data_IF_447493861110
#
_entry.id   IF_447493861110
#
_cell.length_a   1.000
_cell.length_b   1.000
_cell.length_c   1.000
_cell.angle_alpha   90.00
_cell.angle_beta   90.00
_cell.angle_gamma   90.00
#
_symmetry.space_group_name_H-M   'P 1'
#
loop_
_entity.id
_entity.type
_entity.pdbx_description
1 polymer ?
#
# COMPACT_ATOMS: atom_id res chain seq x y z
N UNK A 1 7.40 -4.06 -16.01
CA UNK A 1 8.23 -3.19 -15.41
C UNK A 1 8.04 -1.66 -15.32
N UNK A 2 7.84 -1.00 -14.26
CA UNK A 2 8.12 0.20 -13.82
C UNK A 2 9.41 1.16 -14.56
N UNK A 3 9.52 2.09 -14.87
CA UNK A 3 10.59 2.29 -15.54
C UNK A 3 11.43 3.90 -14.29
N UNK A 4 11.09 2.87 -12.81
CA UNK A 4 11.31 4.13 -11.42
C UNK A 4 11.22 2.71 -10.26
N UNK A 5 11.87 2.70 -9.69
CA UNK A 5 12.26 2.34 -8.40
C UNK A 5 11.89 2.96 -7.27
N UNK A 6 11.34 2.36 -6.15
CA UNK A 6 10.92 2.68 -4.60
C UNK A 6 11.42 2.58 -4.08
N UNK A 7 12.21 3.88 -3.25
CA UNK A 7 13.03 3.93 -2.13
C UNK A 7 12.76 3.04 -0.93
N UNK A 8 13.59 2.23 -0.68
CA UNK A 8 13.27 1.04 0.88
C UNK A 8 12.77 2.03 1.75
N UNK A 9 13.30 3.10 1.84
CA UNK A 9 12.99 3.94 2.96
C UNK A 9 12.43 4.89 3.12
N UNK A 10 10.92 4.71 2.55
CA UNK A 10 10.44 5.76 2.44
C UNK A 10 10.45 6.74 1.30
N UNK A 11 9.78 8.15 0.67
CA UNK A 11 9.81 8.49 -0.06
C UNK A 11 8.14 8.92 -0.33
N UNK A 12 8.46 9.73 -1.25
CA UNK A 12 6.55 10.47 -1.67
C UNK A 12 6.71 10.31 -2.89
N UNK A 13 5.17 9.87 -3.38
CA UNK A 13 4.74 9.67 -4.36
C UNK A 13 3.57 10.13 -4.94
N UNK A 14 3.97 11.13 -5.97
CA UNK A 14 2.40 12.40 -6.64
C UNK A 14 2.29 11.60 -7.64
N UNK A 15 1.16 12.09 -7.63
CA UNK A 15 0.15 11.75 -9.20
C UNK A 15 -0.20 13.06 -9.62
N UNK A 16 0.38 13.19 -10.64
CA UNK A 16 -0.38 14.35 -11.26
C UNK A 16 -0.45 14.57 -12.27
N UNK A 17 -1.55 15.32 -13.19
CA UNK A 17 -2.68 15.76 -14.29
C UNK A 17 -1.79 16.68 -15.09
N UNK A 18 -0.86 17.10 -15.72
CA UNK A 18 0.13 18.24 -16.16
C UNK A 18 0.59 18.52 -15.23
N UNK A 19 0.19 20.41 -14.49
CA UNK A 19 0.64 21.14 -13.60
C UNK A 19 -0.07 21.03 -12.05
N UNK A 20 -1.36 19.95 -12.42
CA UNK A 20 -2.42 19.80 -11.82
C UNK A 20 -2.22 18.11 -10.67
N UNK A 21 -1.95 18.53 -8.97
CA UNK A 21 -1.68 17.38 -8.53
C UNK A 21 -3.01 17.01 -8.18
N UNK A 22 -3.05 15.57 -8.24
CA UNK A 22 -4.23 14.65 -8.25
C UNK A 22 -4.23 13.72 -6.75
N UNK A 23 -3.02 13.49 -6.64
CA UNK A 23 -2.67 13.12 -5.24
C UNK A 23 -1.29 12.74 -5.17
N UNK A 24 -0.95 12.40 -3.62
CA UNK A 24 0.54 12.84 -2.55
C UNK A 24 0.39 11.47 -1.75
N UNK A 25 0.78 10.53 -1.60
CA UNK A 25 1.19 9.42 -0.67
C UNK A 25 2.76 10.21 -0.34
N UNK A 26 3.09 9.89 1.20
CA UNK A 26 3.90 9.77 1.84
C UNK A 26 4.30 8.49 2.34
N UNK A 27 5.08 7.70 2.16
CA UNK A 27 5.33 6.57 2.75
C UNK A 27 6.41 6.14 3.48
N UNK A 28 6.30 5.55 4.84
CA UNK A 28 7.82 5.45 5.44
C UNK A 28 8.35 3.67 5.78
N UNK A 29 9.51 3.06 5.96
CA UNK A 29 10.30 1.93 5.31
C UNK A 29 9.69 1.08 4.81
N UNK A 30 9.89 -0.04 3.92
CA UNK A 30 8.74 -1.28 3.20
C UNK A 30 9.84 -2.11 3.63
N UNK A 31 8.88 -3.09 4.78
CA UNK A 31 9.12 -4.43 5.05
C UNK A 31 8.74 -4.96 4.22
N UNK A 32 9.67 -6.38 4.24
CA UNK A 32 9.36 -7.48 3.38
C UNK A 32 7.82 -8.01 3.83
N UNK A 33 6.82 -8.40 2.69
CA UNK A 33 5.83 -9.08 2.39
C UNK A 33 4.64 -8.44 3.45
N UNK A 34 4.86 -6.68 3.03
CA UNK A 34 3.92 -5.88 4.10
C UNK A 34 3.94 -4.88 2.36
N UNK A 35 2.58 -5.02 2.00
CA UNK A 35 2.43 -3.72 1.06
C UNK A 35 1.45 -2.77 2.17
N UNK A 36 1.00 -1.39 0.95
CA UNK A 36 0.42 -0.58 1.57
C UNK A 36 -0.99 -0.42 0.51
N UNK A 37 -2.51 -0.67 1.18
CA UNK A 37 -3.03 0.07 0.36
C UNK A 37 -4.83 0.36 1.69
N UNK A 38 -5.39 0.81 0.22
CA UNK A 38 -6.57 1.02 1.15
C UNK A 38 -7.59 0.24 2.23
N UNK A 39 -8.10 -0.16 2.98
CA UNK A 39 -8.83 -1.42 3.39
C UNK A 39 -9.76 -0.88 4.67
N UNK A 40 -11.22 -1.12 4.60
CA UNK A 40 -11.88 -1.96 3.97
C UNK A 40 -11.76 -1.40 2.35
N UNK A 41 -12.68 0.41 2.10
CA UNK A 41 -12.60 0.97 1.29
C UNK A 41 -11.87 1.71 0.41
N UNK A 42 -12.50 2.19 -0.21
CA UNK A 42 -11.20 3.09 -1.47
C UNK A 42 -11.41 4.23 -0.95
N UNK A 43 -11.86 4.88 -0.42
CA UNK A 43 -11.22 5.95 0.41
C UNK A 43 -10.80 5.74 1.78
N UNK A 44 -10.90 4.45 2.05
CA UNK A 44 -10.06 4.74 3.69
C UNK A 44 -8.55 4.78 3.73
N UNK A 45 -8.03 5.62 4.57
CA UNK A 45 -6.51 5.75 4.62
C UNK A 45 -5.57 4.40 4.10
N UNK A 46 -4.46 4.87 3.74
CA UNK A 46 -3.44 3.92 3.50
C UNK A 46 -3.15 3.51 4.76
N UNK A 47 -3.09 1.43 4.46
CA UNK A 47 -2.42 1.06 5.90
C UNK A 47 -1.24 -0.20 5.83
N UNK A 48 -1.17 -0.99 6.64
CA UNK A 48 0.13 -1.84 6.17
C UNK A 48 -1.51 -3.21 5.61
N UNK A 49 -1.13 -3.71 4.53
CA UNK A 49 -1.75 -4.59 4.35
C UNK A 49 -0.69 -6.16 4.15
N UNK A 50 -1.00 -7.31 4.64
CA UNK A 50 -0.45 -8.25 4.59
C UNK A 50 -0.76 -9.48 3.38
N UNK A 51 0.07 -9.80 1.89
CA UNK A 51 -0.55 -10.01 1.07
C UNK A 51 -0.87 -11.47 0.95
N UNK A 52 -2.12 -12.10 -0.24
CA UNK A 52 -3.09 -12.98 -0.39
C UNK A 52 -2.75 -13.45 -1.47
N UNK A 53 -1.87 -14.48 -2.09
CA UNK A 53 -1.52 -15.02 -3.46
C UNK A 53 -3.01 -15.36 -3.99
N UNK A 54 -3.43 -14.94 -4.77
CA UNK A 54 -4.79 -15.41 -5.51
C UNK A 54 -6.25 -14.85 -4.68
N UNK A 55 -6.12 -13.74 -3.90
CA UNK A 55 -7.06 -13.38 -2.90
C UNK A 55 -7.01 -11.95 -2.36
N UNK A 56 -7.91 -11.09 -2.05
CA UNK A 56 -7.83 -9.91 -1.69
C UNK A 56 -6.89 -9.62 -0.71
N UNK A 57 -6.13 -8.61 -0.63
CA UNK A 57 -5.04 -8.46 0.39
C UNK A 57 -6.04 -8.33 2.03
N UNK A 58 -5.06 -8.23 3.12
CA UNK A 58 -5.76 -8.20 4.48
C UNK A 58 -5.39 -7.54 5.13
N UNK A 59 -5.69 -6.82 6.32
CA UNK A 59 -4.90 -5.72 7.45
C UNK A 59 -3.88 -7.03 8.09
N UNK A 60 -2.78 -6.60 8.31
CA UNK A 60 -2.01 -6.60 9.11
C UNK A 60 -2.08 -7.11 10.70
N UNK A 61 -3.36 -6.44 11.30
CA UNK A 61 -3.65 -6.23 12.31
C UNK A 61 -5.25 -7.08 12.48
N UNK A 62 -5.17 -7.65 11.96
CA UNK A 62 -6.95 -8.81 11.88
C UNK A 62 -6.14 -9.78 12.97
N UNK A 63 -6.74 -10.55 13.10
CA UNK A 63 -7.07 -12.22 13.59
C UNK A 63 -7.22 -12.55 12.38
N UNK A 64 -6.39 -13.18 11.98
CA UNK A 64 -6.51 -14.13 10.69
C UNK A 64 -7.75 -15.17 11.60
N UNK A 65 -8.89 -15.13 11.49
CA UNK A 65 -9.99 -16.21 11.82
C UNK A 65 -9.70 -17.05 10.17
N UNK A 66 -9.46 -18.36 10.78
CA UNK A 66 -9.18 -20.10 10.28
C UNK A 66 -7.86 -20.46 9.30
N UNK A 67 -7.52 -20.58 10.46
CA UNK A 67 -6.34 -21.60 10.49
C UNK A 67 -6.69 -22.77 10.86
N UNK A 68 -8.34 -23.39 10.54
CA UNK A 68 -8.32 -25.04 11.07
C UNK A 68 -8.38 -25.98 9.39
#
# INVERSE_FOLDING_TARGET
HANFKLSRSGEVITLTAGRMLVDRIEFAEQVPDVSQGRFPELTSPLRPLKPTPGKPNRPCDQPTEQDD
#
